data_IF_342797676017
#
_entry.id   IF_342797676017
#
_cell.length_a   1.000
_cell.length_b   1.000
_cell.length_c   1.000
_cell.angle_alpha   90.00
_cell.angle_beta   90.00
_cell.angle_gamma   90.00
#
_symmetry.space_group_name_H-M   'P 1'
#
loop_
_entity.id
_entity.type
_entity.pdbx_description
1 polymer ?
#
# COMPACT_ATOMS: atom_id res chain seq x y z
N UNK A 1 -21.23 -41.48 27.08
CA UNK A 1 -20.72 -40.38 26.67
C UNK A 1 -21.09 -39.73 25.70
N UNK A 2 -21.82 -38.34 25.40
CA UNK A 2 -22.41 -38.01 24.01
C UNK A 2 -21.15 -37.67 23.04
N UNK A 3 -21.15 -38.47 21.68
CA UNK A 3 -19.53 -37.74 20.96
C UNK A 3 -20.48 -36.38 20.78
N UNK A 4 -19.60 -35.52 20.81
CA UNK A 4 -19.55 -33.85 20.13
C UNK A 4 -19.56 -33.79 18.70
N UNK A 5 -20.55 -33.59 17.95
CA UNK A 5 -20.38 -33.53 16.64
C UNK A 5 -20.16 -32.20 15.93
N UNK A 6 -18.94 -32.05 16.12
CA UNK A 6 -18.30 -30.43 14.89
C UNK A 6 -18.51 -30.68 13.73
N UNK A 7 -19.05 -29.64 13.58
CA UNK A 7 -19.01 -29.29 11.98
C UNK A 7 -18.57 -28.80 11.52
N UNK A 8 -17.92 -28.47 10.47
CA UNK A 8 -17.01 -27.45 9.47
C UNK A 8 -16.87 -25.97 10.16
N UNK A 9 -18.38 -25.69 9.98
CA UNK A 9 -19.15 -24.22 10.25
C UNK A 9 -18.44 -23.72 11.53
N UNK A 10 -18.51 -24.96 12.35
CA UNK A 10 -18.68 -24.54 13.86
C UNK A 10 -17.45 -24.13 14.26
N UNK A 11 -15.91 -25.01 13.56
CA UNK A 11 -14.79 -24.88 13.74
C UNK A 11 -14.51 -23.56 13.05
N UNK A 12 -14.77 -23.18 11.74
CA UNK A 12 -14.84 -22.29 10.96
C UNK A 12 -15.23 -20.72 12.14
N UNK A 13 -16.65 -20.53 12.56
CA UNK A 13 -17.03 -19.63 13.33
C UNK A 13 -15.59 -19.62 14.78
N UNK A 14 -15.46 -20.57 15.22
CA UNK A 14 -14.57 -20.33 16.48
C UNK A 14 -13.51 -19.95 15.85
N UNK A 15 -12.58 -20.04 15.06
CA UNK A 15 -10.71 -19.64 14.18
C UNK A 15 -11.52 -18.39 13.60
N UNK A 16 -12.47 -18.01 13.15
CA UNK A 16 -12.77 -16.91 13.05
C UNK A 16 -12.92 -15.87 13.82
N UNK A 17 -13.30 -15.93 15.18
CA UNK A 17 -13.62 -15.33 16.16
C UNK A 17 -12.02 -15.25 16.55
N UNK A 18 -11.12 -16.05 16.64
CA UNK A 18 -9.72 -15.79 17.15
C UNK A 18 -8.87 -15.42 16.32
N UNK A 19 -8.94 -15.79 15.19
CA UNK A 19 -8.23 -14.84 14.07
C UNK A 19 -8.35 -13.26 13.71
N UNK A 20 -9.57 -13.15 14.15
CA UNK A 20 -10.02 -11.10 14.05
C UNK A 20 -9.21 -10.44 15.05
N UNK A 21 -9.10 -11.37 16.04
CA UNK A 21 -8.65 -10.06 17.64
C UNK A 21 -7.36 -10.24 17.11
N UNK A 22 -6.35 -11.16 15.89
CA UNK A 22 -5.28 -11.62 16.24
C UNK A 22 -4.81 -10.70 14.99
N UNK A 23 -5.45 -10.43 13.91
CA UNK A 23 -5.56 -9.53 12.50
C UNK A 23 -5.68 -8.49 12.41
N UNK A 24 -6.30 -8.02 13.27
CA UNK A 24 -6.87 -6.12 13.69
C UNK A 24 -5.98 -5.73 14.91
N UNK A 25 -4.48 -6.48 15.16
CA UNK A 25 -3.84 -5.62 16.13
C UNK A 25 -3.53 -3.91 15.64
N UNK A 26 -3.84 -2.96 16.69
CA UNK A 26 -3.77 -1.80 16.87
C UNK A 26 -2.64 -1.12 16.07
N UNK A 27 -1.13 -2.39 16.51
CA UNK A 27 -0.34 -2.16 15.90
C UNK A 27 0.27 -1.96 14.44
N UNK A 28 -0.61 -2.33 13.33
CA UNK A 28 -1.50 -2.47 11.96
C UNK A 28 -1.45 -0.84 12.32
N UNK A 29 -2.12 -0.72 12.74
CA UNK A 29 -3.08 1.07 12.63
C UNK A 29 -1.77 2.36 13.00
N UNK A 30 -0.89 1.16 14.22
CA UNK A 30 -0.14 2.38 14.17
C UNK A 30 1.01 2.53 13.10
N UNK A 31 1.32 1.56 12.18
CA UNK A 31 2.25 1.71 11.09
C UNK A 31 1.42 2.32 9.92
N UNK A 32 0.35 3.10 10.28
CA UNK A 32 0.01 3.51 9.11
C UNK A 32 0.26 5.25 9.02
N UNK A 33 0.33 5.42 10.29
CA UNK A 33 0.86 6.42 10.98
C UNK A 33 2.47 7.59 9.69
N UNK A 34 2.13 8.12 8.39
CA UNK A 34 3.14 7.88 7.78
C UNK A 34 2.91 8.30 6.54
N UNK A 35 2.15 6.62 6.62
CA UNK A 35 1.83 6.07 5.28
C UNK A 35 1.10 7.15 4.30
N UNK A 36 0.37 8.23 4.62
CA UNK A 36 -0.46 9.00 3.91
C UNK A 36 0.70 10.67 3.65
N UNK A 37 1.68 10.54 4.57
CA UNK A 37 1.98 11.68 4.95
C UNK A 37 2.97 11.97 3.49
N UNK A 38 3.39 10.84 2.52
CA UNK A 38 3.99 11.03 1.74
C UNK A 38 3.65 10.27 1.02
N UNK A 39 3.32 10.16 -0.11
CA UNK A 39 3.14 9.86 -1.75
C UNK A 39 4.23 9.87 -2.20
N UNK A 40 4.81 8.11 -2.52
CA UNK A 40 5.79 8.60 -3.84
C UNK A 40 5.23 7.75 -5.13
N UNK A 41 5.91 8.35 -6.08
CA UNK A 41 5.78 8.87 -7.30
C UNK A 41 6.53 8.15 -8.32
N UNK A 42 6.23 6.83 -8.88
CA UNK A 42 7.50 6.62 -10.07
C UNK A 42 6.79 7.09 -11.64
N UNK A 43 7.96 6.71 -12.62
CA UNK A 43 7.26 6.89 -13.82
C UNK A 43 8.21 5.63 -14.88
N UNK A 44 7.36 5.46 -15.40
CA UNK A 44 7.42 4.19 -16.04
C UNK A 44 7.25 4.78 -17.50
N UNK A 45 8.38 4.96 -18.88
CA UNK A 45 8.42 5.74 -19.75
C UNK A 45 8.16 6.98 -19.51
N UNK A 46 9.81 7.71 -19.41
CA UNK A 46 10.08 9.44 -19.42
C UNK A 46 10.25 9.91 -20.67
N UNK A 47 9.27 9.37 -21.37
CA UNK A 47 9.36 10.09 -22.98
C UNK A 47 8.23 11.88 -22.78
N UNK A 48 8.18 12.01 -24.03
CA UNK A 48 8.17 13.29 -23.70
C UNK A 48 6.27 13.60 -23.10
N UNK A 49 5.65 13.13 -23.01
CA UNK A 49 4.52 13.17 -22.18
C UNK A 49 4.39 13.05 -20.35
N UNK A 50 5.23 12.20 -20.01
CA UNK A 50 6.20 11.72 -19.04
C UNK A 50 6.21 12.58 -18.16
N UNK A 51 7.13 13.85 -19.01
CA UNK A 51 8.15 15.13 -18.79
C UNK A 51 7.37 15.84 -18.03
N UNK A 52 5.63 16.62 -18.46
CA UNK A 52 4.85 17.11 -17.88
C UNK A 52 4.49 16.47 -16.52
N UNK A 53 4.31 14.98 -16.29
CA UNK A 53 3.83 14.57 -14.91
C UNK A 53 5.05 14.51 -13.84
N UNK A 54 6.15 14.24 -14.28
CA UNK A 54 7.08 14.75 -13.94
C UNK A 54 7.13 16.11 -13.12
N UNK A 55 7.01 17.00 -13.79
CA UNK A 55 7.55 18.72 -13.73
C UNK A 55 5.85 18.77 -12.54
N UNK A 56 4.95 18.69 -13.16
CA UNK A 56 3.92 18.47 -11.83
C UNK A 56 4.42 17.90 -10.75
N UNK A 57 5.17 16.70 -10.40
CA UNK A 57 5.10 15.66 -9.27
C UNK A 57 6.37 16.60 -8.61
N UNK A 58 7.17 17.23 -9.64
CA UNK A 58 8.46 18.06 -8.60
C UNK A 58 8.19 19.12 -7.88
N UNK A 59 7.18 19.66 -8.95
CA UNK A 59 7.05 21.43 -8.05
C UNK A 59 5.99 20.58 -6.99
N UNK A 60 5.03 19.63 -6.85
CA UNK A 60 4.58 19.71 -5.37
C UNK A 60 5.31 19.17 -4.98
N UNK A 61 6.21 18.40 -4.66
CA UNK A 61 7.21 18.18 -4.47
C UNK A 61 8.27 19.62 -3.37
N UNK A 62 8.43 20.68 -4.53
CA UNK A 62 9.03 21.38 -4.19
C UNK A 62 8.06 22.15 -2.93
N UNK A 63 6.57 22.77 -3.40
CA UNK A 63 5.78 22.99 -2.62
C UNK A 63 5.86 22.22 -1.30
N UNK A 64 6.01 21.39 -1.26
CA UNK A 64 5.78 20.53 0.24
C UNK A 64 4.35 19.98 0.68
N UNK A 65 3.60 19.72 -0.79
CA UNK A 65 2.33 18.84 -1.14
C UNK A 65 1.96 17.58 -0.89
N UNK A 66 3.25 16.74 0.20
CA UNK A 66 3.34 15.29 0.64
C UNK A 66 3.75 14.22 -0.24
N UNK A 67 4.22 14.62 -1.62
CA UNK A 67 4.76 13.52 -2.46
C UNK A 67 6.33 14.18 -2.78
N UNK A 68 6.34 13.24 -3.33
CA UNK A 68 7.87 12.74 -3.83
C UNK A 68 7.61 12.06 -5.00
N UNK A 69 8.72 12.67 -5.48
CA UNK A 69 9.75 11.08 -7.08
C UNK A 69 10.49 10.73 -6.13
N UNK A 70 10.19 8.86 -6.64
CA UNK A 70 10.92 7.91 -5.57
C UNK A 70 11.66 6.83 -7.05
N UNK A 71 11.31 7.09 -8.26
CA UNK A 71 12.12 6.76 -8.95
C UNK A 71 11.59 6.79 -10.66
N UNK A 72 12.52 6.11 -11.88
CA UNK A 72 12.02 6.30 -13.13
C UNK A 72 12.25 4.95 -13.39
N UNK A 73 11.62 4.49 -14.68
CA UNK A 73 12.72 3.28 -15.91
C UNK A 73 11.64 3.27 -17.21
N UNK A 74 12.75 3.65 -17.97
CA UNK A 74 12.92 3.78 -18.74
C UNK A 74 13.72 2.90 -19.54
N UNK A 75 13.46 2.25 -21.10
CA UNK A 75 14.12 1.32 -21.94
C UNK A 75 14.63 2.13 -22.87
N UNK A 76 14.78 3.39 -23.25
CA UNK A 76 14.97 4.58 -24.04
C UNK A 76 16.75 4.46 -23.71
N UNK A 77 17.76 4.27 -24.23
CA UNK A 77 19.27 4.02 -24.74
C UNK A 77 20.01 5.66 -24.71
N UNK A 78 18.96 6.53 -25.44
CA UNK A 78 19.49 7.72 -25.68
C UNK A 78 19.52 7.69 -27.53
N UNK A 79 19.99 7.11 -28.11
CA UNK A 79 19.99 6.97 -30.10
C UNK A 79 18.43 7.13 -30.51
#
# INVERSE_FOLDING_TARGET
MAQQKWNRRDFLKTTAVGATALSLTAASAERVLGANERIGVAFIGTGGRCQEHIGIVTKFQKDKKGVAAVGVCDVWDGH
#
